data_IF_672809727827
#
_entry.id   IF_672809727827
#
_cell.length_a   1.000
_cell.length_b   1.000
_cell.length_c   1.000
_cell.angle_alpha   90.00
_cell.angle_beta   90.00
_cell.angle_gamma   90.00
#
_symmetry.space_group_name_H-M   'P 1'
#
loop_
_entity.id
_entity.type
_entity.pdbx_description
1 polymer ?
#
# COMPACT_ATOMS: atom_id res chain seq x y z
N UNK A 1 8.20 -5.44 15.11
CA UNK A 1 8.50 -5.23 14.08
C UNK A 1 7.25 -4.72 13.72
N UNK A 2 6.58 -4.00 12.34
CA UNK A 2 5.27 -3.70 12.26
C UNK A 2 4.99 -4.03 10.89
N UNK A 3 3.56 -4.33 10.81
CA UNK A 3 2.81 -4.60 9.65
C UNK A 3 1.88 -3.96 9.15
N UNK A 4 2.03 -3.19 7.76
CA UNK A 4 0.86 -2.16 7.12
C UNK A 4 0.17 -3.23 6.61
N UNK A 5 -1.49 -2.68 6.54
CA UNK A 5 -2.52 -3.41 6.11
C UNK A 5 -3.12 -2.47 5.27
N UNK A 6 -3.15 -2.77 3.43
CA UNK A 6 -4.28 -1.38 3.33
C UNK A 6 -5.76 -1.86 3.24
N UNK A 7 -6.23 -1.17 3.25
CA UNK A 7 -7.98 -0.91 3.82
C UNK A 7 -8.73 0.62 3.38
N UNK A 8 -9.95 0.28 3.34
CA UNK A 8 -11.04 1.15 3.48
C UNK A 8 -11.63 1.55 4.75
N UNK A 9 -12.24 -0.09 4.52
CA UNK A 9 -13.19 -0.18 6.33
C UNK A 9 -12.43 -1.19 7.41
N UNK A 10 -11.12 -1.09 7.33
CA UNK A 10 -10.44 -1.41 9.05
C UNK A 10 -10.86 -2.52 9.03
N UNK A 11 -11.39 -3.82 8.15
CA UNK A 11 -11.85 -4.99 8.28
C UNK A 11 -11.48 -5.78 7.82
N UNK A 12 -11.63 -5.02 5.80
CA UNK A 12 -10.99 -6.03 5.05
C UNK A 12 -9.85 -5.51 4.48
N UNK A 13 -8.82 -6.26 3.40
CA UNK A 13 -7.57 -5.75 2.82
C UNK A 13 -8.22 -5.32 1.86
N UNK A 14 -7.77 -4.51 1.05
CA UNK A 14 -8.59 -3.54 -0.23
C UNK A 14 -7.66 -4.89 -1.36
N UNK A 15 -7.99 -4.90 -2.50
CA UNK A 15 -7.69 -5.34 -3.47
C UNK A 15 -7.15 -4.50 -4.38
N UNK A 16 -7.15 -3.38 -4.22
CA UNK A 16 -6.27 -2.33 -4.94
C UNK A 16 -5.14 -1.29 -4.40
N UNK A 17 -3.90 -1.58 -4.01
CA UNK A 17 -3.05 -0.66 -3.47
C UNK A 17 -3.29 0.86 -3.85
N UNK A 18 -3.60 1.04 -5.04
CA UNK A 18 -3.50 2.29 -5.17
C UNK A 18 -4.91 3.32 -5.00
N UNK A 19 -5.93 2.89 -4.74
CA UNK A 19 -6.86 3.12 -4.18
C UNK A 19 -7.76 3.18 -2.67
N UNK A 20 -6.96 2.67 -2.37
CA UNK A 20 -7.05 2.03 -0.50
C UNK A 20 -7.21 3.71 -0.18
N UNK A 21 -7.48 3.50 1.12
CA UNK A 21 -7.40 5.12 1.64
C UNK A 21 -6.54 4.76 2.71
N UNK A 22 -6.21 3.86 3.48
CA UNK A 22 -5.54 3.73 4.82
C UNK A 22 -4.70 2.77 4.78
N UNK A 23 -3.89 2.81 5.67
CA UNK A 23 -3.26 1.73 6.12
C UNK A 23 -3.59 1.43 7.76
N UNK A 24 -3.80 0.26 7.84
CA UNK A 24 -3.49 -0.26 9.39
C UNK A 24 -2.85 -0.82 10.00
N UNK A 25 -2.21 -0.34 10.44
CA UNK A 25 -0.28 -0.97 11.17
C UNK A 25 -0.41 -1.61 12.31
N UNK A 26 -0.24 -2.53 12.17
CA UNK A 26 0.02 -3.48 13.43
C UNK A 26 1.24 -3.27 14.36
N UNK A 27 2.00 -3.19 15.32
CA UNK A 27 2.92 -3.06 16.10
C UNK A 27 2.88 -4.80 16.44
N UNK A 28 3.90 -5.48 16.52
CA UNK A 28 4.21 -6.99 16.72
C UNK A 28 5.09 -7.03 17.62
N UNK A 29 5.55 -7.75 18.90
CA UNK A 29 6.45 -7.91 19.69
C UNK A 29 6.25 -9.02 20.02
N UNK A 30 7.45 -10.24 20.26
CA UNK A 30 6.87 -11.51 20.75
C UNK A 30 6.38 -12.41 19.77
N UNK A 31 5.78 -11.92 18.50
CA UNK A 31 4.69 -12.79 17.86
C UNK A 31 3.15 -12.54 18.05
N UNK A 32 3.21 -11.09 19.24
CA UNK A 32 2.06 -11.02 19.58
C UNK A 32 1.83 -9.34 18.63
N UNK A 33 0.27 -9.35 18.41
CA UNK A 33 0.13 -7.74 17.86
C UNK A 33 -0.14 -6.83 19.56
N UNK A 34 0.93 -5.94 19.94
CA UNK A 34 0.89 -5.02 20.80
C UNK A 34 -0.05 -3.90 20.84
N UNK A 35 -0.45 -3.39 19.42
CA UNK A 35 -0.72 -1.65 18.93
C UNK A 35 -1.23 -2.17 17.46
N UNK A 36 -2.48 -1.53 17.44
CA UNK A 36 -2.97 -1.43 16.29
C UNK A 36 -3.33 0.45 15.95
N UNK A 37 -2.75 1.01 14.84
CA UNK A 37 -3.01 2.61 14.17
C UNK A 37 -3.19 2.68 12.96
N UNK A 38 -4.12 3.25 12.57
CA UNK A 38 -4.90 4.14 11.67
C UNK A 38 -4.22 4.53 11.06
N UNK A 39 -3.36 4.79 9.91
CA UNK A 39 -2.65 5.77 9.01
C UNK A 39 -2.99 6.14 8.04
N UNK A 40 -3.50 7.19 7.69
CA UNK A 40 -3.90 8.03 6.07
C UNK A 40 -2.89 7.46 5.12
N UNK A 41 -3.71 6.97 4.08
CA UNK A 41 -2.69 7.01 2.66
C UNK A 41 -3.03 7.94 2.26
N UNK A 42 -1.96 8.73 1.45
CA UNK A 42 -2.16 9.59 0.32
C UNK A 42 -2.32 8.90 -0.70
N UNK A 43 -4.14 8.92 -0.92
CA UNK A 43 -4.45 7.63 -2.01
C UNK A 43 -4.54 8.88 -3.44
N UNK A 44 -5.45 7.59 -4.00
CA UNK A 44 -5.74 7.95 -5.43
C UNK A 44 -6.55 9.44 -5.45
N UNK A 45 -7.32 9.56 -4.48
CA UNK A 45 -8.24 10.63 -4.29
C UNK A 45 -7.52 12.00 -4.02
N UNK A 46 -5.88 12.19 -3.29
CA UNK A 46 -5.97 13.32 -3.05
C UNK A 46 -5.38 13.57 -4.69
N UNK A 47 -4.93 12.22 -5.19
CA UNK A 47 -3.51 12.95 -6.47
C UNK A 47 -4.73 13.27 -7.74
N UNK A 48 -5.54 12.87 -7.69
CA UNK A 48 -6.94 13.13 -8.50
C UNK A 48 -7.41 14.60 -8.22
N UNK A 49 -7.34 14.67 -6.78
CA UNK A 49 -8.02 16.55 -6.71
C UNK A 49 -6.38 17.59 -7.08
N UNK A 50 -5.58 16.63 -6.87
CA UNK A 50 -4.48 18.06 -7.85
C UNK A 50 -4.36 17.48 -9.24
N UNK A 51 -4.16 16.42 -9.87
CA UNK A 51 -4.67 16.45 -11.18
C UNK A 51 -5.02 17.33 -11.50
N UNK A 52 -6.94 17.18 -10.99
CA UNK A 52 -7.51 17.93 -11.71
C UNK A 52 -7.35 19.45 -11.43
N UNK A 53 -6.67 20.27 -10.75
CA UNK A 53 -6.31 21.36 -10.89
C UNK A 53 -5.53 21.80 -11.86
N UNK A 54 -4.53 20.65 -11.65
CA UNK A 54 -3.25 20.98 -12.50
C UNK A 54 -4.10 20.82 -14.24
N UNK A 55 -4.67 20.04 -14.37
CA UNK A 55 -5.05 19.78 -15.76
C UNK A 55 -5.77 20.72 -16.85
N UNK A 56 -6.02 21.97 -15.81
CA UNK A 56 -6.44 23.08 -16.57
C UNK A 56 -5.15 23.40 -17.53
N UNK A 57 -4.28 23.51 -17.02
CA UNK A 57 -3.26 23.57 -17.95
C UNK A 57 -2.43 22.85 -18.39
N UNK A 58 -2.43 21.75 -17.99
CA UNK A 58 -1.24 21.43 -18.54
C UNK A 58 -1.42 20.47 -19.21
N UNK A 59 -2.28 20.09 -19.69
CA UNK A 59 -2.22 19.35 -20.57
C UNK A 59 -1.99 18.85 -21.27
N UNK A 60 -1.26 19.21 -21.05
CA UNK A 60 -0.06 18.83 -21.54
C UNK A 60 0.38 17.88 -21.89
N UNK A 61 0.38 17.33 -21.37
CA UNK A 61 0.93 16.57 -21.36
C UNK A 61 1.38 16.58 -21.26
N UNK A 62 2.16 16.74 -22.05
CA UNK A 62 3.24 16.20 -22.20
C UNK A 62 3.43 15.83 -21.67
N UNK A 63 2.97 15.17 -21.39
CA UNK A 63 2.99 14.75 -20.95
C UNK A 63 3.49 13.81 -20.33
N UNK A 64 3.41 13.30 -21.33
CA UNK A 64 3.93 11.98 -21.33
C UNK A 64 4.67 11.90 -20.84
N UNK A 65 5.64 12.24 -21.43
CA UNK A 65 6.90 11.92 -20.92
C UNK A 65 7.40 11.49 -19.67
N UNK A 66 6.59 12.43 -19.05
CA UNK A 66 7.68 12.33 -17.47
C UNK A 66 6.74 11.24 -16.80
N UNK A 67 6.51 10.09 -17.00
CA UNK A 67 5.68 9.25 -16.96
C UNK A 67 6.22 8.59 -15.81
N UNK A 68 7.25 8.02 -15.55
CA UNK A 68 8.40 7.36 -14.79
C UNK A 68 8.73 7.89 -13.66
N UNK A 69 8.98 9.24 -13.78
CA UNK A 69 8.97 9.84 -12.78
C UNK A 69 8.33 10.56 -11.75
N UNK A 70 6.81 10.73 -12.34
CA UNK A 70 5.73 11.03 -12.09
C UNK A 70 4.99 10.20 -10.85
N UNK A 71 5.08 8.58 -11.53
CA UNK A 71 4.67 7.94 -10.70
C UNK A 71 5.20 6.83 -9.38
N UNK A 72 6.96 7.23 -9.82
CA UNK A 72 7.37 7.52 -8.82
C UNK A 72 7.07 8.35 -7.61
N UNK A 73 7.09 9.77 -8.05
CA UNK A 73 6.53 10.62 -6.91
C UNK A 73 5.14 10.57 -6.56
N UNK A 74 4.45 9.76 -7.15
CA UNK A 74 3.07 9.50 -6.32
C UNK A 74 3.54 8.21 -5.47
N UNK A 75 4.04 7.53 -6.05
CA UNK A 75 4.27 5.70 -4.69
C UNK A 75 5.42 6.53 -3.80
N UNK A 76 6.58 7.54 -3.81
CA UNK A 76 6.77 8.04 -2.60
C UNK A 76 5.96 8.15 -1.71
N UNK A 77 5.01 9.33 -2.20
CA UNK A 77 4.00 10.16 -1.37
C UNK A 77 2.81 9.16 -0.31
N UNK A 78 2.10 7.73 -1.52
CA UNK A 78 1.44 7.10 -0.79
C UNK A 78 2.67 6.13 0.33
N UNK A 79 3.77 6.27 0.01
CA UNK A 79 4.54 5.00 0.89
C UNK A 79 5.17 5.60 2.04
N UNK A 80 4.53 7.34 2.11
CA UNK A 80 5.60 7.58 3.09
C UNK A 80 5.49 7.37 4.71
N UNK A 81 4.20 7.21 5.04
CA UNK A 81 3.67 6.84 6.48
C UNK A 81 4.28 4.98 6.79
N UNK A 82 4.76 4.83 5.91
CA UNK A 82 4.99 3.08 6.66
C UNK A 82 5.96 3.30 6.00
N UNK A 83 7.38 3.72 6.79
CA UNK A 83 8.38 3.54 6.05
C UNK A 83 9.09 2.92 7.25
N UNK A 84 8.79 2.80 7.86
CA UNK A 84 8.41 2.09 9.71
C UNK A 84 8.33 0.44 9.42
N UNK A 85 7.41 0.25 8.65
CA UNK A 85 7.27 -1.36 8.33
C UNK A 85 7.92 -1.90 8.14
N UNK A 86 8.10 -2.73 8.11
CA UNK A 86 8.52 -4.56 7.59
C UNK A 86 8.10 -5.17 6.60
N UNK A 87 6.40 -5.21 7.07
CA UNK A 87 5.94 -5.88 5.57
C UNK A 87 4.54 -5.22 5.45
N UNK A 88 4.23 -5.36 4.23
CA UNK A 88 2.43 -4.60 3.87
C UNK A 88 1.84 -5.97 2.96
N UNK A 89 0.77 -5.68 3.64
CA UNK A 89 -0.48 -6.99 3.18
C UNK A 89 -1.31 -6.06 2.56
N UNK A 90 -1.29 -6.65 1.31
CA UNK A 90 -2.60 -6.57 -0.05
C UNK A 90 -2.94 -7.17 -0.83
N UNK A 91 -4.20 -7.17 -1.32
CA UNK A 91 -5.03 -8.36 -2.26
C UNK A 91 -4.54 -7.92 -3.80
N UNK A 92 -4.31 -6.60 -4.30
CA UNK A 92 -3.43 -6.71 -5.44
C UNK A 92 -3.01 -5.77 -5.41
N UNK A 93 -2.17 -5.36 -6.42
CA UNK A 93 -0.82 -4.34 -6.36
C UNK A 93 -0.49 -4.56 -7.97
N UNK A 94 -0.15 -2.95 -8.71
CA UNK A 94 0.60 -3.14 -9.77
C UNK A 94 2.14 -3.76 -9.92
N UNK A 95 2.81 -3.64 -10.15
CA UNK A 95 4.22 -3.84 -10.55
C UNK A 95 5.39 -2.65 -9.85
N UNK A 96 4.66 -1.66 -10.59
CA UNK A 96 5.48 -0.30 -9.79
C UNK A 96 5.42 0.32 -7.98
N UNK A 97 4.35 -0.40 -7.88
CA UNK A 97 4.15 -0.24 -6.34
C UNK A 97 4.61 -1.42 -5.72
N UNK A 98 4.78 -2.30 -6.44
CA UNK A 98 5.59 -3.21 -5.45
C UNK A 98 7.01 -3.16 -5.97
N UNK A 99 7.37 -2.30 -6.61
CA UNK A 99 9.02 -2.22 -6.76
C UNK A 99 9.58 -1.29 -5.66
N UNK A 100 8.42 -0.54 -5.66
CA UNK A 100 8.35 0.91 -4.72
C UNK A 100 8.73 0.39 -3.36
N UNK A 101 8.22 -0.60 -2.98
CA UNK A 101 8.33 -0.79 -1.41
C UNK A 101 9.17 -1.74 -1.00
N UNK A 102 9.71 -2.66 -1.98
CA UNK A 102 10.99 -3.04 -2.07
C UNK A 102 11.88 -2.07 -2.04
N UNK A 103 12.05 -0.92 -2.49
CA UNK A 103 13.27 0.19 -2.60
C UNK A 103 13.11 0.69 -1.26
N UNK A 104 12.03 0.93 -0.44
CA UNK A 104 12.35 1.16 0.50
C UNK A 104 12.34 0.54 1.88
N UNK A 105 12.45 -0.68 1.85
CA UNK A 105 12.85 -1.75 2.70
C UNK A 105 11.54 -2.29 3.22
N UNK A 106 10.16 -2.06 2.55
CA UNK A 106 9.04 -2.70 2.94
C UNK A 106 9.05 -4.44 2.34
N UNK A 107 8.14 -5.30 2.91
CA UNK A 107 8.06 -6.39 2.08
C UNK A 107 6.75 -6.35 1.42
N UNK A 108 6.84 -6.33 0.30
CA UNK A 108 4.86 -6.76 0.14
C UNK A 108 4.94 -8.23 0.00
N UNK A 109 3.59 -8.48 0.59
CA UNK A 109 3.04 -10.02 0.13
C UNK A 109 2.01 -9.46 -0.14
N UNK A 110 1.24 -10.72 -1.35
CA UNK A 110 0.15 -10.19 -2.00
C UNK A 110 -0.89 -11.65 -1.37
N UNK A 111 -1.93 -11.50 -1.03
CA UNK A 111 -3.18 -12.11 -0.54
C UNK A 111 -4.34 -12.13 -0.67
N UNK A 112 -5.04 -13.08 -0.79
CA UNK A 112 -6.46 -13.38 -1.64
C UNK A 112 -6.97 -13.60 -0.20
N UNK A 113 -6.45 -13.14 0.82
CA UNK A 113 -7.30 -13.46 2.59
C UNK A 113 -8.10 -12.11 2.43
N UNK A 114 -9.35 -11.97 2.81
CA UNK A 114 -9.99 -10.82 2.92
C UNK A 114 -10.49 -10.15 4.80
N UNK A 115 -10.12 -10.87 5.31
CA UNK A 115 -10.31 -10.69 6.22
C UNK A 115 -8.82 -9.83 7.36
N UNK A 116 -8.58 -8.92 7.61
CA UNK A 116 -7.70 -8.43 8.07
C UNK A 116 -6.99 -9.16 9.00
N UNK A 117 -7.56 -9.42 10.26
CA UNK A 117 -7.06 -9.97 11.51
C UNK A 117 -6.53 -11.56 11.33
N UNK A 118 -7.09 -12.11 9.70
CA UNK A 118 -6.95 -13.25 9.55
C UNK A 118 -5.68 -13.28 8.75
N UNK A 119 -5.26 -12.44 8.18
CA UNK A 119 -4.39 -12.51 7.77
C UNK A 119 -3.13 -12.27 7.98
N UNK A 120 -2.84 -11.13 9.70
CA UNK A 120 -2.17 -10.87 10.32
C UNK A 120 -1.87 -11.98 10.91
N UNK A 121 -2.84 -12.69 11.58
CA UNK A 121 -2.19 -13.92 12.39
C UNK A 121 -2.23 -15.31 11.70
N UNK A 122 -2.41 -15.46 10.38
CA UNK A 122 -2.06 -16.39 9.30
C UNK A 122 -0.62 -15.97 9.12
N UNK A 123 -0.27 -14.57 8.82
CA UNK A 123 1.56 -14.06 8.97
C UNK A 123 2.11 -14.50 9.99
N UNK A 124 1.89 -14.18 11.17
CA UNK A 124 2.51 -14.35 12.60
C UNK A 124 2.65 -15.80 12.71
N UNK A 125 1.69 -16.58 12.00
CA UNK A 125 1.96 -18.09 12.79
C UNK A 125 3.22 -18.84 11.58
N UNK A 126 3.16 -17.73 10.65
CA UNK A 126 4.02 -18.50 9.12
C UNK A 126 3.55 -18.98 8.10
N UNK A 127 2.01 -18.57 8.55
CA UNK A 127 1.00 -19.72 7.38
C UNK A 127 0.90 -18.84 5.93
N UNK A 128 1.10 -17.68 5.84
CA UNK A 128 0.76 -17.11 5.23
C UNK A 128 1.68 -16.35 3.38
N UNK A 129 1.28 -17.39 2.70
CA UNK A 129 2.22 -17.10 1.63
C UNK A 129 2.14 -16.09 0.62
N UNK A 130 3.49 -15.38 -0.12
CA UNK A 130 2.88 -14.34 -0.75
C UNK A 130 2.39 -14.98 -2.07
N UNK A 131 1.30 -14.65 -3.07
CA UNK A 131 0.71 -15.13 -4.54
C UNK A 131 0.77 -13.91 -5.06
N UNK A 132 2.12 -14.20 -5.90
CA UNK A 132 2.41 -13.78 -7.65
C UNK A 132 1.91 -13.45 -8.46
N UNK A 133 0.85 -14.24 -8.24
CA UNK A 133 -0.26 -14.31 -9.54
C UNK A 133 -1.23 -12.80 -8.65
N UNK A 134 -1.00 -11.88 -7.76
CA UNK A 134 -2.30 -11.04 -7.62
C UNK A 134 -1.67 -10.03 -8.19
N UNK A 135 -0.16 -9.55 -8.96
CA UNK A 135 0.45 -8.53 -9.21
C UNK A 135 0.08 -8.13 -10.66
N UNK A 136 -0.39 -7.47 -10.49
CA UNK A 136 -0.89 -6.72 -12.13
C UNK A 136 -0.30 -5.31 -12.71
#
# INVERSE_FOLDING_TARGET
MKIAVVTDDQITISRHFGRAHYYLVFTVEDGKVVQKELRPKLGHDQFQQEEHHEHEHDHDHEHGHGHGQHSQDKHSRMMANIGDCQVLLCAGMGMGAHQSLQAIGVKPILTDYQEIGAAVQAYLAGELEDQPGLLH
#
